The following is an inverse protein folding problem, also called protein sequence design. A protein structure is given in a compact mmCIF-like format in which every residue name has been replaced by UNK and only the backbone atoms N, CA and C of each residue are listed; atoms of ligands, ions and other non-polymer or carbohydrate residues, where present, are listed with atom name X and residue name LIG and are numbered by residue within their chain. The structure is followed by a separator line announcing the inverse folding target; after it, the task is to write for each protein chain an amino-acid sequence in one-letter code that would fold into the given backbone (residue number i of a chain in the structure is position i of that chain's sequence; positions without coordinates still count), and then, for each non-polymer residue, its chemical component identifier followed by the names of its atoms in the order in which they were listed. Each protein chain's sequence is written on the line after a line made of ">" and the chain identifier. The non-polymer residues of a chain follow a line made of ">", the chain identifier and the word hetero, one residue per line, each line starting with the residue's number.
data_IF_134731588437
#
_entry.id   IF_134731588437
#
_cell.length_a   1.000
_cell.length_b   1.000
_cell.length_c   1.000
_cell.angle_alpha   90.00
_cell.angle_beta   90.00
_cell.angle_gamma   90.00
#
_symmetry.space_group_name_H-M   'P 1'
#
loop_
_entity.id
_entity.type
_entity.pdbx_description
1 polymer ?
#
# COMPACT_ATOMS: atom_id res chain seq x y z
N UNK A 1 -56.80 -24.03 -13.02
CA UNK A 1 -56.24 -24.89 -12.71
C UNK A 1 -55.76 -25.86 -14.11
N UNK A 2 -54.47 -26.43 -14.27
CA UNK A 2 -52.97 -26.06 -13.77
C UNK A 2 -52.61 -26.26 -14.64
N UNK A 3 -51.71 -24.66 -14.57
CA UNK A 3 -50.50 -25.11 -15.41
C UNK A 3 -48.88 -25.79 -15.02
N UNK A 4 -48.55 -27.12 -15.94
CA UNK A 4 -47.76 -27.91 -14.88
C UNK A 4 -46.07 -27.44 -15.51
N UNK A 5 -45.75 -26.48 -14.51
CA UNK A 5 -44.14 -25.97 -14.71
C UNK A 5 -43.27 -27.53 -15.15
N UNK A 6 -43.05 -27.87 -16.09
CA UNK A 6 -41.74 -28.97 -16.35
C UNK A 6 -40.54 -28.76 -15.42
N UNK A 7 -39.83 -29.24 -14.67
CA UNK A 7 -38.91 -28.93 -13.66
C UNK A 7 -37.86 -29.61 -14.57
N UNK A 8 -37.12 -28.44 -15.29
CA UNK A 8 -36.03 -29.27 -16.38
C UNK A 8 -35.13 -29.27 -14.94
N UNK A 9 -34.96 -30.52 -14.63
CA UNK A 9 -33.58 -31.18 -14.12
C UNK A 9 -32.46 -31.35 -15.16
N UNK A 10 -31.78 -30.23 -15.56
CA UNK A 10 -30.00 -29.87 -15.59
C UNK A 10 -29.42 -30.60 -14.55
N UNK A 11 -29.51 -32.36 -13.80
CA UNK A 11 -27.99 -32.53 -13.37
C UNK A 11 -26.83 -33.06 -14.42
N UNK A 12 -26.37 -32.30 -14.64
CA UNK A 12 -25.29 -32.34 -15.28
C UNK A 12 -23.86 -31.87 -14.11
N UNK A 13 -23.29 -32.84 -13.54
CA UNK A 13 -22.40 -32.39 -11.92
C UNK A 13 -21.28 -32.26 -12.59
N UNK A 14 -20.67 -31.02 -12.66
CA UNK A 14 -19.48 -30.13 -12.32
C UNK A 14 -18.36 -31.49 -11.80
N UNK A 15 -17.36 -31.16 -13.26
CA UNK A 15 -16.35 -32.13 -13.18
C UNK A 15 -15.08 -31.54 -14.05
N UNK A 16 -15.25 -29.85 -13.56
CA UNK A 16 -14.10 -29.25 -13.42
C UNK A 16 -12.93 -28.60 -12.62
N UNK A 17 -13.38 -29.63 -11.35
CA UNK A 17 -12.33 -29.75 -10.26
C UNK A 17 -10.69 -30.47 -10.09
N UNK A 18 -11.00 -31.93 -11.59
CA UNK A 18 -9.68 -32.79 -11.65
C UNK A 18 -8.89 -32.17 -12.92
N UNK A 19 -9.13 -30.53 -13.54
CA UNK A 19 -8.66 -30.50 -14.88
C UNK A 19 -7.81 -29.22 -14.66
N UNK A 20 -7.53 -28.65 -13.47
CA UNK A 20 -6.81 -27.91 -12.96
C UNK A 20 -5.48 -28.17 -12.19
N UNK A 21 -5.31 -29.37 -11.53
CA UNK A 21 -4.51 -30.21 -10.87
C UNK A 21 -3.08 -30.81 -12.59
N UNK A 22 -3.80 -31.59 -12.96
CA UNK A 22 -2.58 -31.57 -14.25
C UNK A 22 -2.04 -30.34 -15.07
N UNK A 23 -3.10 -29.35 -15.12
CA UNK A 23 -2.26 -27.95 -15.97
C UNK A 23 -1.64 -26.88 -15.23
N UNK A 24 -1.91 -27.21 -13.89
CA UNK A 24 -1.20 -27.20 -12.57
C UNK A 24 0.23 -27.15 -12.56
N UNK A 25 -0.05 -28.73 -12.24
CA UNK A 25 1.24 -29.44 -12.09
C UNK A 25 2.43 -29.29 -13.20
N UNK A 26 1.65 -29.21 -14.06
CA UNK A 26 2.51 -29.22 -15.64
C UNK A 26 2.96 -28.11 -15.38
N UNK A 27 2.61 -26.51 -15.48
CA UNK A 27 3.01 -25.22 -15.29
C UNK A 27 4.12 -24.82 -13.73
N UNK A 28 3.82 -25.89 -13.12
CA UNK A 28 4.90 -25.59 -11.76
C UNK A 28 6.29 -26.75 -12.31
N UNK A 29 6.21 -27.89 -13.43
CA UNK A 29 7.27 -28.20 -13.89
C UNK A 29 8.07 -27.84 -14.55
N UNK A 30 7.09 -26.91 -15.68
CA UNK A 30 7.94 -25.80 -16.89
C UNK A 30 8.79 -24.84 -15.78
N UNK A 31 8.21 -24.40 -14.91
CA UNK A 31 8.63 -23.30 -13.47
C UNK A 31 10.21 -24.15 -12.76
N UNK A 32 10.01 -25.17 -12.74
CA UNK A 32 11.35 -25.63 -12.27
C UNK A 32 12.51 -26.19 -12.60
N UNK A 33 12.00 -26.45 -14.04
CA UNK A 33 13.12 -27.06 -15.53
C UNK A 33 13.57 -25.49 -15.48
N UNK A 34 12.92 -24.49 -15.49
CA UNK A 34 13.46 -23.12 -15.61
C UNK A 34 14.64 -22.93 -13.97
N UNK A 35 14.63 -23.85 -13.19
CA UNK A 35 15.77 -23.41 -12.30
C UNK A 35 15.68 -22.81 -11.18
N UNK A 36 14.19 -21.75 -11.05
CA UNK A 36 13.84 -20.94 -10.46
C UNK A 36 12.98 -21.61 -9.08
N UNK A 37 13.14 -21.69 -8.22
CA UNK A 37 11.79 -22.59 -7.26
C UNK A 37 10.87 -21.48 -7.37
N UNK A 38 9.65 -22.30 -7.31
CA UNK A 38 8.69 -21.25 -7.44
C UNK A 38 8.13 -19.95 -6.64
N UNK A 39 7.44 -19.25 -6.82
CA UNK A 39 7.52 -18.41 -5.64
C UNK A 39 6.45 -19.05 -4.75
N UNK A 40 7.38 -19.07 -3.51
CA UNK A 40 6.17 -19.19 -2.17
C UNK A 40 5.92 -18.09 -1.36
N UNK A 41 4.21 -17.86 -1.91
CA UNK A 41 3.89 -17.02 -1.39
C UNK A 41 3.61 -16.51 0.76
N UNK A 42 3.21 -17.93 0.74
CA UNK A 42 3.22 -18.24 1.71
C UNK A 42 4.40 -17.71 3.05
N UNK A 43 5.15 -18.31 2.69
CA UNK A 43 6.34 -17.85 2.92
C UNK A 43 7.41 -16.40 3.36
N UNK A 44 6.55 -15.82 1.93
CA UNK A 44 7.00 -14.34 1.96
C UNK A 44 5.72 -13.41 3.02
N UNK A 45 4.42 -14.20 2.89
CA UNK A 45 3.28 -13.35 3.78
C UNK A 45 4.01 -14.27 5.10
N UNK A 46 4.56 -15.11 5.81
CA UNK A 46 4.82 -15.24 6.94
C UNK A 46 5.99 -14.37 7.77
N UNK A 47 6.67 -14.33 6.65
CA UNK A 47 8.00 -13.40 6.74
C UNK A 47 7.54 -12.51 7.09
N UNK A 48 7.02 -11.49 6.08
CA UNK A 48 6.04 -10.41 6.35
C UNK A 48 5.79 -9.75 7.01
N UNK A 49 4.62 -11.02 7.74
CA UNK A 49 3.76 -10.66 9.05
C UNK A 49 5.01 -10.80 10.00
N UNK A 50 5.90 -11.66 10.33
CA UNK A 50 6.98 -12.11 11.17
C UNK A 50 7.77 -10.63 11.47
N UNK A 51 7.79 -9.56 10.63
CA UNK A 51 8.72 -8.67 10.35
C UNK A 51 7.30 -7.37 10.39
N UNK A 52 6.18 -7.20 11.35
CA UNK A 52 5.11 -6.35 11.23
C UNK A 52 4.89 -5.78 10.00
N UNK A 53 5.06 -6.16 8.81
CA UNK A 53 4.59 -5.99 7.74
C UNK A 53 2.87 -6.62 7.62
N UNK A 54 2.07 -6.17 7.83
CA UNK A 54 0.43 -6.35 8.04
C UNK A 54 -0.02 -5.46 6.68
N UNK A 55 -1.01 -5.86 6.25
CA UNK A 55 -1.84 -5.10 5.42
C UNK A 55 -2.58 -4.22 6.08
N UNK A 56 -3.13 -4.05 7.21
CA UNK A 56 -3.84 -2.81 8.01
C UNK A 56 -2.57 -1.66 7.88
N UNK A 57 -1.37 -2.43 8.08
CA UNK A 57 -0.08 -1.14 8.56
C UNK A 57 0.25 -0.75 7.44
N UNK A 58 -0.20 -1.42 5.84
CA UNK A 58 0.15 0.07 4.90
C UNK A 58 -0.58 0.58 4.95
N UNK A 59 0.30 1.96 4.06
CA UNK A 59 -1.05 3.11 3.88
C UNK A 59 -1.10 2.80 2.57
N UNK A 60 -2.34 3.28 2.10
CA UNK A 60 -2.87 3.13 1.26
C UNK A 60 -2.03 4.06 0.18
N UNK A 61 -2.13 4.00 -1.30
CA UNK A 61 -1.67 4.73 -2.60
C UNK A 61 -1.65 5.89 -2.15
N UNK A 62 -3.27 6.28 -2.45
CA UNK A 62 -3.42 7.88 -1.76
C UNK A 62 -2.74 9.09 -0.60
N UNK A 63 -2.70 7.72 0.24
CA UNK A 63 -1.78 7.92 1.65
C UNK A 63 -0.26 8.58 1.59
N UNK A 64 0.00 7.30 0.43
CA UNK A 64 1.42 7.43 0.59
C UNK A 64 1.98 8.23 -0.65
N UNK A 65 1.15 9.30 -1.98
CA UNK A 65 0.70 9.81 -2.74
C UNK A 65 1.22 11.29 -2.01
N UNK A 66 0.19 10.95 -0.98
CA UNK A 66 0.34 12.54 -0.59
C UNK A 66 1.33 13.32 0.56
N UNK A 67 1.35 12.25 1.55
CA UNK A 67 3.03 12.29 2.55
C UNK A 67 4.09 12.40 0.97
N UNK A 68 4.36 11.68 0.14
CA UNK A 68 5.49 12.04 -0.68
C UNK A 68 4.97 13.68 -1.68
N UNK A 69 4.02 14.15 -1.55
CA UNK A 69 3.96 15.21 -2.13
C UNK A 69 4.46 16.67 -1.19
N UNK A 70 3.83 16.29 0.24
CA UNK A 70 4.69 16.96 1.62
C UNK A 70 5.83 17.01 1.41
N UNK A 71 6.75 16.14 1.32
CA UNK A 71 8.27 15.65 1.46
C UNK A 71 8.98 16.45 -0.07
N UNK A 72 8.15 16.55 -0.94
CA UNK A 72 8.93 17.13 -1.88
C UNK A 72 8.51 18.74 -1.72
N UNK A 73 7.40 19.03 -1.13
CA UNK A 73 7.59 20.69 -0.64
C UNK A 73 8.18 20.81 0.60
N UNK A 74 8.61 20.39 1.06
CA UNK A 74 9.66 20.21 2.23
C UNK A 74 11.01 20.31 1.83
N UNK A 75 11.51 19.62 0.79
CA UNK A 75 12.57 19.66 0.16
C UNK A 75 12.74 20.86 -0.20
N UNK A 76 12.06 21.37 -1.31
CA UNK A 76 12.05 22.96 -2.14
C UNK A 76 12.17 23.87 -1.06
N UNK A 77 11.22 24.08 -0.07
CA UNK A 77 11.47 24.89 0.71
C UNK A 77 12.72 24.80 1.34
N UNK A 78 13.45 24.23 2.00
CA UNK A 78 14.53 23.50 2.77
C UNK A 78 15.59 23.97 1.57
N UNK A 79 15.53 23.39 0.67
CA UNK A 79 16.49 24.05 -0.70
C UNK A 79 16.34 25.73 -0.62
N UNK A 80 15.45 25.92 -0.96
CA UNK A 80 15.34 27.65 -0.74
C UNK A 80 16.01 27.70 0.24
N UNK A 81 16.33 27.73 1.65
CA UNK A 81 16.26 28.03 3.12
C UNK A 81 17.78 27.96 2.58
N UNK A 82 18.38 27.20 2.27
CA UNK A 82 20.15 26.55 2.67
C UNK A 82 20.18 27.36 1.80
N UNK A 83 19.64 27.53 0.50
CA UNK A 83 20.50 28.55 -0.45
C UNK A 83 20.48 29.62 -0.42
N UNK A 84 19.61 30.06 0.80
CA UNK A 84 19.15 31.79 0.77
C UNK A 84 20.67 32.04 2.15
N UNK A 85 21.35 31.41 2.55
CA UNK A 85 22.15 31.17 3.91
C UNK A 85 23.66 32.70 3.75
N UNK A 86 23.96 32.78 4.35
CA UNK A 86 25.29 33.50 4.55
C UNK A 86 26.21 33.95 3.00
N UNK A 87 26.46 32.38 2.87
CA UNK A 87 26.84 32.30 1.37
C UNK A 87 26.21 32.01 0.45
N UNK A 88 24.93 32.15 -0.02
CA UNK A 88 23.83 31.72 -0.27
C UNK A 88 24.30 32.25 -1.81
N UNK A 89 23.17 31.01 -3.24
CA UNK A 89 23.34 31.90 -4.42
C UNK A 89 22.47 32.98 -4.20
N UNK A 90 21.38 33.16 -3.49
CA UNK A 90 20.57 34.36 -3.70
C UNK A 90 20.47 35.18 -1.99
N UNK A 91 19.60 36.23 -2.16
CA UNK A 91 18.98 36.44 -0.54
C UNK A 91 18.06 36.36 -0.75
N UNK A 92 17.18 35.71 0.78
CA UNK A 92 15.62 36.28 0.93
C UNK A 92 15.64 37.37 2.11
N UNK A 93 14.31 37.44 2.08
CA UNK A 93 14.06 38.60 2.97
C UNK A 93 13.66 38.15 4.37
N UNK A 94 13.86 38.76 5.54
CA UNK A 94 13.66 38.00 6.87
C UNK A 94 12.72 37.51 6.95
N UNK A 95 11.37 38.39 6.26
CA UNK A 95 9.84 37.78 6.09
C UNK A 95 9.69 36.88 5.36
N UNK A 96 10.28 36.55 4.33
CA UNK A 96 9.71 35.38 3.20
C UNK A 96 10.77 34.23 4.24
N UNK A 97 11.72 34.68 4.69
CA UNK A 97 12.57 33.46 5.13
C UNK A 97 11.68 33.01 6.50
N UNK A 98 11.20 33.89 7.27
CA UNK A 98 10.35 33.48 8.40
C UNK A 98 9.13 32.53 7.93
N UNK A 99 8.18 33.38 6.67
CA UNK A 99 7.08 32.39 6.29
C UNK A 99 7.48 30.93 5.78
N UNK A 100 8.76 31.27 4.99
CA UNK A 100 8.88 29.55 4.60
C UNK A 100 9.46 28.70 5.57
N UNK A 101 9.91 29.13 7.44
CA UNK A 101 9.91 28.18 8.15
C UNK A 101 8.86 28.10 8.59
N UNK A 102 7.95 28.89 8.35
CA UNK A 102 6.61 28.49 9.09
C UNK A 102 5.49 27.52 8.24
N UNK A 103 6.16 27.50 7.07
CA UNK A 103 5.14 26.58 5.51
C UNK A 103 6.09 25.27 5.74
N UNK A 104 7.21 24.89 6.32
CA UNK A 104 7.76 24.01 6.38
C UNK A 104 7.09 22.63 8.00
N UNK A 105 7.12 24.30 8.52
CA UNK A 105 6.10 23.10 9.67
C UNK A 105 4.73 23.10 9.50
N UNK A 106 3.62 23.53 9.43
CA UNK A 106 2.68 22.89 8.64
C UNK A 106 2.44 21.83 8.14
N UNK A 107 3.67 21.92 6.63
CA UNK A 107 3.95 20.97 5.81
C UNK A 107 4.43 19.43 6.46
N UNK A 108 5.38 19.52 7.62
CA UNK A 108 5.52 18.40 8.64
C UNK A 108 4.24 17.96 9.68
N UNK A 109 3.74 18.93 10.34
CA UNK A 109 2.20 18.72 10.93
C UNK A 109 1.11 17.94 10.39
N UNK A 110 0.47 18.46 9.00
CA UNK A 110 0.36 17.83 7.60
C UNK A 110 0.37 16.49 7.29
N UNK A 111 1.80 16.29 6.93
CA UNK A 111 2.24 14.64 6.80
C UNK A 111 2.43 13.88 8.37
N UNK A 112 2.26 14.29 9.49
CA UNK A 112 2.36 14.04 10.79
C UNK A 112 0.90 13.50 10.85
N UNK A 113 -0.14 14.20 10.29
CA UNK A 113 -1.56 13.92 10.39
C UNK A 113 -1.93 13.00 9.80
N UNK A 114 -1.29 12.64 8.61
CA UNK A 114 -1.81 11.75 7.65
C UNK A 114 -1.29 10.40 8.76
N UNK A 115 0.08 9.97 8.69
CA UNK A 115 0.58 8.89 9.48
C UNK A 115 0.16 8.66 10.89
N UNK A 116 -0.75 9.62 11.05
CA UNK A 116 -0.84 9.41 12.68
C UNK A 116 -3.09 8.91 12.22
N UNK A 117 -3.75 9.29 11.27
CA UNK A 117 -4.79 8.70 10.98
C UNK A 117 -4.83 7.41 10.37
N UNK A 118 -3.62 6.99 9.82
CA UNK A 118 -2.88 6.12 9.57
C UNK A 118 -3.22 5.02 10.32
N UNK A 119 -2.01 5.44 11.36
CA UNK A 119 -2.17 4.17 12.46
C UNK A 119 -3.20 3.89 13.46
N UNK A 120 -4.39 5.08 13.69
CA UNK A 120 -5.29 5.19 14.79
C UNK A 120 -6.13 3.91 13.63
N UNK A 121 -6.10 3.99 12.17
CA UNK A 121 -7.32 3.36 11.57
C UNK A 121 -6.68 2.11 11.44
N UNK A 122 -5.37 1.85 11.37
CA UNK A 122 -4.73 0.08 11.65
C UNK A 122 -5.24 -0.38 13.07
N UNK A 123 -5.23 0.32 14.35
CA UNK A 123 -4.86 0.20 15.60
C UNK A 123 -6.91 -0.02 15.66
N UNK A 124 -7.62 0.30 15.09
CA UNK A 124 -9.35 -0.25 15.56
C UNK A 124 -9.18 -1.70 14.48
N UNK A 125 -8.58 -1.37 13.39
CA UNK A 125 -8.74 -2.95 12.63
C UNK A 125 -8.12 -4.14 13.79
N UNK A 126 -7.28 -3.96 14.44
CA UNK A 126 -7.10 -5.23 15.37
C UNK A 126 -7.94 -5.10 16.49
N UNK A 127 -9.04 -3.96 16.63
CA UNK A 127 -9.78 -4.56 17.89
C UNK A 127 -11.14 -5.28 17.47
N UNK A 128 -11.53 -4.82 15.69
CA UNK A 128 -12.57 -5.73 15.36
C UNK A 128 -12.56 -6.80 14.71
N UNK A 129 -11.35 -7.85 14.65
CA UNK A 129 -10.73 -8.92 14.52
C UNK A 129 -10.93 -10.14 15.46
N UNK A 130 -10.79 -10.00 16.61
CA UNK A 130 -11.46 -10.39 17.77
C UNK A 130 -12.33 -10.84 18.62
N UNK A 131 -13.71 -10.25 17.74
CA UNK A 131 -15.15 -10.93 18.10
C UNK A 131 -15.79 -11.68 17.24
#
# INVERSE_FOLDING_TARGET
>A
MNSATKTAACADASSDTFRMDAAHAEALQAIADQGEPPLDIHDICRRRRACGLTEDLALTECEAQAINTRLYGMSAISALLVGADEEGAFKLSRWLQGGLHSALYALTEDAQAVLHRAHEKAAQAHKGSAA
#
